data_IF_306113521552
#
_entry.id   IF_306113521552
#
_cell.length_a   1.000
_cell.length_b   1.000
_cell.length_c   1.000
_cell.angle_alpha   90.00
_cell.angle_beta   90.00
_cell.angle_gamma   90.00
#
_symmetry.space_group_name_H-M   'P 1'
#
loop_
_entity.id
_entity.type
_entity.pdbx_description
1 polymer ?
#
# COMPACT_ATOMS: atom_id res chain seq x y z
N UNK A 1 39.82 -8.13 -28.49
CA UNK A 1 39.02 -8.25 -27.44
C UNK A 1 37.59 -8.32 -27.04
N UNK A 2 37.12 -8.97 -26.52
CA UNK A 2 36.05 -9.15 -26.06
C UNK A 2 35.68 -9.20 -24.29
N UNK A 3 34.55 -8.84 -24.29
CA UNK A 3 34.08 -8.74 -22.94
C UNK A 3 32.39 -9.48 -22.68
N UNK A 4 32.23 -10.68 -22.12
CA UNK A 4 31.15 -11.34 -22.80
C UNK A 4 30.29 -11.32 -20.59
N UNK A 5 29.25 -10.83 -20.79
CA UNK A 5 28.24 -11.25 -19.79
C UNK A 5 27.23 -11.75 -19.75
N UNK A 6 26.90 -12.68 -19.06
CA UNK A 6 26.07 -13.81 -19.06
C UNK A 6 25.20 -13.16 -17.22
N UNK A 7 23.82 -13.16 -17.58
CA UNK A 7 22.96 -12.87 -17.11
C UNK A 7 22.40 -14.57 -16.55
N UNK A 8 22.52 -14.79 -15.06
CA UNK A 8 21.81 -15.78 -14.07
C UNK A 8 20.27 -15.13 -14.26
N UNK A 9 19.80 -15.66 -14.81
CA UNK A 9 18.46 -15.39 -15.51
C UNK A 9 17.49 -15.96 -14.32
N UNK A 10 17.20 -17.72 -13.50
CA UNK A 10 16.84 -17.82 -12.54
C UNK A 10 17.09 -16.96 -11.12
N UNK A 11 18.19 -16.29 -10.62
CA UNK A 11 18.59 -15.35 -9.37
C UNK A 11 17.66 -14.09 -10.46
N UNK A 12 18.05 -13.91 -11.55
CA UNK A 12 17.11 -12.60 -11.74
C UNK A 12 15.35 -12.29 -11.20
N UNK A 13 14.90 -13.98 -11.60
CA UNK A 13 13.33 -14.13 -11.43
C UNK A 13 13.27 -13.61 -9.99
N UNK A 14 14.26 -14.91 -9.25
CA UNK A 14 14.32 -14.74 -7.90
C UNK A 14 13.79 -13.68 -7.01
N UNK A 15 14.66 -12.67 -7.55
CA UNK A 15 14.55 -11.01 -7.50
C UNK A 15 13.42 -10.54 -7.28
N UNK A 16 13.09 -10.35 -8.70
CA UNK A 16 11.36 -9.90 -8.83
C UNK A 16 10.48 -10.36 -8.43
N UNK A 17 10.67 -11.91 -8.02
CA UNK A 17 9.50 -12.14 -6.81
C UNK A 17 9.40 -11.64 -6.36
N UNK A 18 10.60 -11.70 -5.51
CA UNK A 18 11.34 -10.99 -4.10
C UNK A 18 10.57 -9.64 -3.84
N UNK A 19 11.06 -8.83 -5.10
CA UNK A 19 10.37 -7.40 -4.87
C UNK A 19 8.76 -7.71 -4.96
N UNK A 20 7.74 -8.73 -5.65
CA UNK A 20 6.77 -8.43 -5.86
C UNK A 20 6.11 -8.80 -4.30
N UNK A 21 6.34 -9.93 -3.77
CA UNK A 21 5.78 -10.15 -2.32
C UNK A 21 6.45 -9.31 -1.32
N UNK A 22 7.23 -8.48 -1.75
CA UNK A 22 7.58 -7.67 -0.87
C UNK A 22 6.37 -6.12 -0.99
N UNK A 23 6.19 -5.98 -2.08
CA UNK A 23 5.18 -5.12 -2.06
C UNK A 23 3.75 -5.08 -1.74
N UNK A 24 3.45 -6.52 -1.89
CA UNK A 24 2.27 -6.65 -1.35
C UNK A 24 2.19 -6.99 0.55
N UNK A 25 3.00 -7.68 0.88
CA UNK A 25 3.58 -7.25 2.10
C UNK A 25 3.45 -6.16 2.70
N UNK A 26 4.26 -5.00 2.08
CA UNK A 26 4.21 -3.88 2.54
C UNK A 26 2.62 -2.72 2.38
N UNK A 27 1.77 -3.37 1.29
CA UNK A 27 0.79 -2.66 0.74
C UNK A 27 -0.44 -3.40 1.51
N UNK A 28 -0.05 -4.76 2.22
CA UNK A 28 -0.68 -4.92 3.70
C UNK A 28 -0.89 -4.47 4.49
N UNK A 29 0.00 -4.59 5.22
CA UNK A 29 0.99 -3.81 6.22
C UNK A 29 -0.25 -2.50 6.40
N UNK A 30 0.17 -1.45 5.34
CA UNK A 30 -0.63 -0.45 5.20
C UNK A 30 -2.19 0.11 5.24
N UNK A 31 -2.61 -1.06 4.93
CA UNK A 31 -4.11 -1.78 4.96
C UNK A 31 -4.52 -1.87 6.70
N UNK A 32 -3.43 -2.80 7.32
CA UNK A 32 -3.70 -2.89 8.77
C UNK A 32 -3.61 -1.33 8.94
N UNK A 33 -3.15 -0.62 9.07
CA UNK A 33 -2.27 0.41 9.78
C UNK A 33 -3.05 1.17 9.98
N UNK A 34 -3.47 1.72 8.29
CA UNK A 34 -4.88 2.76 8.01
C UNK A 34 -5.71 2.61 8.95
N UNK A 35 -6.51 0.92 8.83
CA UNK A 35 -7.39 0.39 9.67
C UNK A 35 -7.59 0.25 11.47
N UNK A 36 -6.20 0.46 11.35
CA UNK A 36 -5.45 0.15 13.26
C UNK A 36 -5.70 1.91 13.90
N UNK A 37 -5.91 3.11 12.44
CA UNK A 37 -5.61 3.98 13.20
C UNK A 37 -6.91 4.37 12.70
N UNK A 38 -7.96 3.93 12.24
CA UNK A 38 -9.46 4.47 12.85
C UNK A 38 -10.15 5.79 12.09
N UNK A 39 -8.71 5.88 11.00
CA UNK A 39 -9.11 7.45 9.99
C UNK A 39 -10.19 6.91 8.81
N UNK A 40 -10.37 6.02 8.32
CA UNK A 40 -11.26 6.19 7.42
C UNK A 40 -12.49 6.45 7.99
N UNK A 41 -13.57 6.78 7.35
CA UNK A 41 -14.87 7.28 7.48
C UNK A 41 -15.58 5.65 7.64
N UNK A 42 -16.31 5.34 8.40
CA UNK A 42 -17.07 3.84 8.88
C UNK A 42 -18.69 4.48 9.20
N UNK A 43 -19.14 3.97 8.18
CA UNK A 43 -20.59 3.73 8.69
C UNK A 43 -21.34 2.08 9.26
N UNK A 44 -21.33 1.36 7.90
CA UNK A 44 -21.61 -0.09 7.80
C UNK A 44 -20.39 -0.84 7.99
N UNK A 45 -19.39 -0.22 7.87
CA UNK A 45 -18.10 -1.14 7.69
C UNK A 45 -17.59 -1.46 6.17
N UNK A 46 -18.12 -1.30 5.24
CA UNK A 46 -18.11 -1.76 4.10
C UNK A 46 -17.19 -1.21 3.06
N UNK A 47 -16.92 -0.15 3.26
CA UNK A 47 -15.92 0.43 2.76
C UNK A 47 -14.53 0.36 3.65
N UNK A 48 -13.85 0.07 4.23
CA UNK A 48 -13.20 -0.47 5.37
C UNK A 48 -12.75 -1.74 4.90
N UNK A 49 -13.61 -2.77 4.84
CA UNK A 49 -13.90 -3.66 5.48
C UNK A 49 -13.91 -4.54 3.81
N UNK A 50 -14.94 -4.18 3.41
CA UNK A 50 -15.32 -5.13 1.71
C UNK A 50 -14.75 -4.35 0.63
N UNK A 51 -14.48 -3.33 0.42
CA UNK A 51 -14.06 -2.61 -0.66
C UNK A 51 -12.75 -1.70 -0.91
N UNK A 52 -11.56 -1.99 0.58
CA UNK A 52 -10.48 -1.58 0.64
C UNK A 52 -9.73 -3.06 0.41
N UNK A 53 -8.63 -2.96 -0.44
CA UNK A 53 -7.89 -4.43 -1.16
C UNK A 53 -6.97 -3.40 -1.37
N UNK A 54 -6.02 -4.40 -1.44
CA UNK A 54 -3.96 -4.11 -2.08
C UNK A 54 -4.68 -5.36 -3.46
N UNK A 55 -4.35 -4.39 -5.03
CA UNK A 55 -4.44 -5.15 -5.49
C UNK A 55 -2.92 -4.63 -6.57
N UNK A 56 -2.61 -5.82 -7.26
CA UNK A 56 -1.19 -6.10 -7.85
C UNK A 56 -1.26 -6.13 -9.10
N UNK A 57 -0.49 -5.29 -10.07
CA UNK A 57 0.03 -5.64 -11.63
C UNK A 57 0.73 -5.77 -12.51
N UNK A 58 1.71 -7.22 -12.53
CA UNK A 58 2.93 -7.27 -13.02
C UNK A 58 3.11 -7.01 -14.33
N UNK A 59 3.74 -5.94 -14.93
CA UNK A 59 4.12 -5.63 -16.14
C UNK A 59 5.64 -6.32 -16.45
N UNK A 60 6.11 -6.46 -17.70
CA UNK A 60 7.51 -7.05 -18.02
C UNK A 60 8.66 -6.56 -17.56
N UNK A 61 8.40 -5.05 -16.84
CA UNK A 61 10.10 -4.05 -16.18
C UNK A 61 9.20 -3.35 -15.12
N UNK A 62 7.70 -3.33 -14.53
CA UNK A 62 7.69 -2.93 -13.59
C UNK A 62 6.22 -3.27 -12.97
N UNK A 63 6.59 -3.56 -11.51
CA UNK A 63 5.14 -4.29 -10.77
C UNK A 63 4.78 -2.89 -9.62
N UNK A 64 3.73 -2.70 -10.52
CA UNK A 64 2.41 -1.81 -9.60
C UNK A 64 1.57 -1.95 -8.67
N UNK A 65 1.57 -2.30 -7.26
CA UNK A 65 1.03 -2.07 -5.91
C UNK A 65 0.54 -1.17 -5.52
N UNK A 66 -1.13 -0.90 -5.27
CA UNK A 66 -1.88 -0.34 -5.06
C UNK A 66 -2.62 -0.87 -3.55
N UNK A 67 -3.03 -0.06 -2.57
CA UNK A 67 -4.32 0.18 -1.99
C UNK A 67 -5.41 0.93 -2.19
N UNK A 68 -6.42 -0.02 -2.92
CA UNK A 68 -7.80 0.69 -3.58
C UNK A 68 -8.69 0.70 -2.52
N UNK A 69 -9.86 1.49 -2.49
CA UNK A 69 -10.84 1.83 -2.23
C UNK A 69 -11.98 1.91 -3.00
N UNK A 70 -12.37 1.02 -3.42
CA UNK A 70 -13.51 1.01 -4.59
C UNK A 70 -15.04 0.84 -4.45
N UNK A 71 -15.59 2.13 -3.98
CA UNK A 71 -17.05 2.79 -3.68
C UNK A 71 -17.14 3.59 -4.21
N UNK A 72 -17.98 4.22 -4.98
CA UNK A 72 -18.79 5.64 -5.42
C UNK A 72 -18.99 6.49 -4.87
N UNK A 73 -18.29 6.70 -3.54
CA UNK A 73 -18.66 7.68 -2.88
C UNK A 73 -17.12 7.79 -2.25
N UNK A 74 -15.87 7.02 -2.09
CA UNK A 74 -14.54 7.25 -1.06
C UNK A 74 -13.68 8.41 -1.82
N UNK A 75 -13.90 8.71 -3.34
CA UNK A 75 -13.30 9.64 -3.65
C UNK A 75 -13.77 10.89 -3.41
N UNK A 76 -15.51 11.13 -3.31
CA UNK A 76 -15.86 12.62 -2.73
C UNK A 76 -15.42 13.00 -1.14
N UNK A 77 -15.61 11.50 -0.53
CA UNK A 77 -15.26 11.92 1.16
C UNK A 77 -14.00 12.11 0.93
N UNK A 78 -13.04 11.32 0.60
CA UNK A 78 -11.61 11.53 0.74
C UNK A 78 -11.29 12.81 0.47
N UNK A 79 -11.67 13.64 -0.83
CA UNK A 79 -11.23 15.03 -1.40
C UNK A 79 -12.20 16.02 -0.11
N UNK A 80 -13.12 15.53 0.75
CA UNK A 80 -13.89 16.92 0.91
C UNK A 80 -13.51 16.26 2.93
N UNK A 81 -12.61 16.64 3.22
CA UNK A 81 -12.11 16.62 4.62
C UNK A 81 -13.02 17.54 5.99
N UNK A 82 -13.67 18.87 4.94
CA UNK A 82 -14.64 19.95 5.62
C UNK A 82 -15.85 18.94 6.12
N UNK A 83 -16.19 17.73 5.72
CA UNK A 83 -17.25 17.21 5.85
C UNK A 83 -17.48 16.15 7.50
N UNK A 84 -18.65 16.21 8.20
CA UNK A 84 -18.91 15.80 9.37
C UNK A 84 -18.76 14.59 9.48
N UNK A 85 -17.46 14.13 9.97
CA UNK A 85 -17.56 12.01 9.39
C UNK A 85 -18.02 11.52 11.11
N UNK A 86 -18.46 10.76 10.92
CA UNK A 86 -19.29 9.66 12.22
C UNK A 86 -17.76 9.37 12.31
N UNK A 87 -17.98 9.23 14.09
CA UNK A 87 -16.40 8.99 14.73
C UNK A 87 -16.98 7.97 16.09
N UNK A 88 -18.49 7.43 15.70
CA UNK A 88 -18.40 6.29 17.09
C UNK A 88 -17.94 5.34 17.00
N UNK A 89 -17.80 4.89 15.47
CA UNK A 89 -16.97 3.63 15.25
C UNK A 89 -15.49 3.87 14.65
N UNK A 90 -15.00 4.55 14.10
CA UNK A 90 -13.94 5.04 14.00
C UNK A 90 -14.00 6.44 14.16
N UNK A 91 -12.94 6.03 15.55
CA UNK A 91 -12.48 7.72 16.46
C UNK A 91 -11.84 8.76 15.53
N UNK A 92 -10.71 8.37 14.67
CA UNK A 92 -10.13 9.39 13.92
C UNK A 92 -10.51 9.41 12.29
N UNK A 93 -11.92 9.30 12.26
CA UNK A 93 -12.68 9.26 10.89
C UNK A 93 -12.61 10.94 10.15
N UNK A 94 -12.19 10.60 9.00
CA UNK A 94 -11.53 12.00 8.02
C UNK A 94 -11.64 11.71 6.74
N UNK A 95 -11.76 12.66 6.10
CA UNK A 95 -11.39 13.01 4.95
C UNK A 95 -9.82 13.10 5.00
N UNK A 96 -9.23 12.83 3.46
CA UNK A 96 -7.88 12.39 3.01
C UNK A 96 -7.01 11.66 4.34
N UNK A 97 -7.75 10.30 4.39
CA UNK A 97 -7.21 9.50 5.61
C UNK A 97 -6.08 8.59 5.06
N UNK A 98 -5.17 9.15 4.33
CA UNK A 98 -3.94 8.36 3.64
C UNK A 98 -3.30 9.47 3.89
N UNK A 99 -2.95 10.51 4.25
CA UNK A 99 -2.21 11.59 4.53
C UNK A 99 -1.44 11.37 5.05
N UNK A 100 -0.98 10.43 6.19
CA UNK A 100 -0.10 10.79 7.11
C UNK A 100 0.82 9.72 6.52
N UNK A 101 0.57 8.94 5.54
CA UNK A 101 1.57 7.60 4.69
C UNK A 101 1.98 8.72 3.09
N UNK A 102 1.67 9.68 2.85
CA UNK A 102 1.87 10.22 1.86
C UNK A 102 3.31 11.40 1.74
N UNK A 103 3.55 11.51 0.65
CA UNK A 103 4.72 12.93 0.67
C UNK A 103 4.10 13.93 1.54
N UNK A 104 5.19 14.46 3.37
CA UNK A 104 4.49 15.55 3.51
C UNK A 104 3.80 15.30 5.10
N UNK A 105 3.32 13.44 4.75
CA UNK A 105 2.30 13.38 6.38
C UNK A 105 3.93 13.07 7.30
N UNK A 106 2.72 12.86 8.32
CA UNK A 106 3.42 12.32 9.64
C UNK A 106 4.26 10.89 9.63
N UNK A 107 4.12 10.23 8.57
CA UNK A 107 4.54 8.47 8.45
C UNK A 107 4.81 8.62 7.00
N UNK A 108 5.47 9.79 5.90
CA UNK A 108 6.01 9.66 4.73
C UNK A 108 6.72 8.51 4.42
N UNK A 109 7.99 8.54 5.18
CA UNK A 109 8.80 7.05 4.76
C UNK A 109 8.37 5.83 5.29
N UNK A 110 7.46 5.40 6.36
CA UNK A 110 6.76 3.95 6.91
C UNK A 110 7.04 3.04 5.43
N UNK A 111 6.33 3.48 4.79
CA UNK A 111 5.79 2.55 3.66
C UNK A 111 7.13 2.17 3.02
N UNK A 112 7.87 2.79 2.70
CA UNK A 112 9.50 2.49 2.03
C UNK A 112 10.59 1.89 3.26
N UNK A 113 10.46 1.84 4.22
CA UNK A 113 11.31 1.55 5.37
C UNK A 113 10.68 -0.46 5.24
N UNK A 114 8.86 0.11 5.44
CA UNK A 114 8.41 -1.63 5.53
C UNK A 114 9.11 -2.24 4.01
N UNK A 115 8.44 -1.74 2.88
CA UNK A 115 8.82 -2.44 2.05
C UNK A 115 10.38 -2.93 2.00
N UNK A 116 11.71 -1.81 2.05
CA UNK A 116 13.23 -2.20 2.17
C UNK A 116 13.35 -3.32 2.81
N UNK A 117 12.42 -3.52 4.25
CA UNK A 117 12.60 -4.83 5.19
C UNK A 117 12.29 -6.11 4.74
N UNK A 118 10.47 -6.05 4.63
CA UNK A 118 10.07 -7.58 3.91
C UNK A 118 11.42 -7.63 2.75
N UNK A 119 11.91 -6.80 1.53
CA UNK A 119 12.59 -7.00 0.52
C UNK A 119 13.72 -7.70 0.97
N UNK A 120 14.70 -7.22 2.52
CA UNK A 120 15.61 -7.89 2.52
C UNK A 120 15.63 -9.12 2.98
N UNK A 121 14.33 -9.82 3.74
CA UNK A 121 13.97 -10.96 4.28
C UNK A 121 13.87 -11.84 2.77
N UNK A 122 13.60 -11.35 2.04
CA UNK A 122 13.32 -12.40 0.75
C UNK A 122 14.59 -12.65 -0.47
N UNK A 123 15.35 -11.38 -0.52
CA UNK A 123 16.73 -11.28 -1.15
C UNK A 123 17.49 -12.82 -1.27
N UNK A 124 17.99 -13.40 -1.40
CA UNK A 124 18.78 -14.56 -1.75
C UNK A 124 20.03 -14.05 -0.93
N UNK A 125 20.56 -14.34 -0.32
CA UNK A 125 22.00 -14.54 0.90
C UNK A 125 23.10 -14.63 -0.40
#
# INVERSE_FOLDING_TARGET
MEIEVKLNQPAIEAIQRAMQDAALEAMGLLRTEVTTAQAMPFDTGTMQNARTAVVQDVLPDTVHTALVTDTPYARRLYHHPEYHFQTGKNANARGEWLHDWLPCGAQEHWLQTIYESALKRRLPK
#
